data_IF_135082275528
#
_entry.id   IF_135082275528
#
_cell.length_a   1.000
_cell.length_b   1.000
_cell.length_c   1.000
_cell.angle_alpha   90.00
_cell.angle_beta   90.00
_cell.angle_gamma   90.00
#
_symmetry.space_group_name_H-M   'P 1'
#
loop_
_entity.id
_entity.type
_entity.pdbx_description
1 polymer ?
#
# COMPACT_ATOMS: atom_id res chain seq x y z
N UNK A 1 2.29 20.65 -0.68
CA UNK A 1 3.71 19.90 -1.07
C UNK A 1 3.06 18.47 -1.94
N UNK A 2 4.11 18.55 -3.13
CA UNK A 2 3.25 18.12 -4.69
C UNK A 2 2.40 16.34 -4.64
N UNK A 3 1.41 15.83 -4.92
CA UNK A 3 1.13 14.60 -5.42
C UNK A 3 1.97 13.59 -5.93
N UNK A 4 3.29 14.08 -5.92
CA UNK A 4 4.11 13.47 -6.41
C UNK A 4 4.93 12.55 -5.37
N UNK A 5 4.49 13.21 -4.14
CA UNK A 5 5.16 12.14 -2.63
C UNK A 5 4.34 11.33 -2.48
N UNK A 6 3.48 11.71 -2.46
CA UNK A 6 2.34 10.16 -2.15
C UNK A 6 2.33 9.53 -3.03
N UNK A 7 2.25 9.44 -4.64
CA UNK A 7 2.26 8.25 -5.41
C UNK A 7 4.14 7.57 -5.19
N UNK A 8 5.10 8.11 -4.56
CA UNK A 8 6.39 7.96 -4.95
C UNK A 8 6.00 7.21 -3.55
N UNK A 9 5.22 7.05 -2.53
CA UNK A 9 4.89 6.49 -1.36
C UNK A 9 3.91 5.10 -1.65
N UNK A 10 3.27 4.96 -2.10
CA UNK A 10 2.20 4.41 -3.20
C UNK A 10 2.89 3.55 -4.05
N UNK A 11 3.97 3.74 -4.91
CA UNK A 11 4.95 2.88 -5.76
C UNK A 11 6.27 2.15 -4.69
N UNK A 12 6.55 3.02 -3.12
CA UNK A 12 7.35 1.72 -2.99
C UNK A 12 6.42 0.79 -2.48
N UNK A 13 5.42 0.64 -1.63
CA UNK A 13 4.42 0.20 -1.13
C UNK A 13 4.08 -0.93 -1.99
N UNK A 14 3.92 -1.02 -2.95
CA UNK A 14 3.65 -1.81 -4.26
C UNK A 14 4.64 -2.30 -4.69
N UNK A 15 5.94 -1.93 -4.58
CA UNK A 15 7.23 -3.05 -5.05
C UNK A 15 7.33 -3.67 -3.89
N UNK A 16 7.05 -2.85 -2.76
CA UNK A 16 7.01 -4.37 -1.67
C UNK A 16 6.80 -5.00 -1.22
N UNK A 17 5.57 -5.10 -1.84
CA UNK A 17 4.14 -5.89 -2.22
C UNK A 17 4.46 -7.16 -3.09
N UNK A 18 5.51 -6.55 -4.35
CA UNK A 18 5.89 -7.49 -5.39
C UNK A 18 6.68 -7.97 -4.96
N UNK A 19 8.02 -7.39 -4.38
CA UNK A 19 8.76 -8.31 -4.02
C UNK A 19 9.21 -9.59 -3.03
N UNK A 20 7.75 -9.47 -1.74
CA UNK A 20 8.11 -10.14 -0.82
C UNK A 20 7.92 -12.26 -1.12
N UNK A 21 8.81 -12.48 -0.53
CA UNK A 21 8.67 -14.05 -0.55
C UNK A 21 7.89 -14.69 0.17
N UNK A 22 6.40 -15.06 -0.57
CA UNK A 22 4.96 -15.70 0.19
C UNK A 22 5.70 -17.30 0.53
N UNK A 23 6.92 -17.71 0.39
CA UNK A 23 6.94 -18.41 1.06
C UNK A 23 7.39 -18.78 2.11
N UNK A 24 7.52 -17.48 2.78
CA UNK A 24 8.75 -17.22 3.98
C UNK A 24 7.91 -16.28 4.92
N UNK A 25 7.14 -16.96 5.89
CA UNK A 25 6.68 -16.25 7.03
C UNK A 25 6.98 -15.00 7.63
N UNK A 26 8.58 -14.91 7.88
CA UNK A 26 8.81 -14.12 8.55
C UNK A 26 9.03 -12.64 7.58
N UNK A 27 9.27 -13.13 6.35
CA UNK A 27 8.71 -12.32 5.27
C UNK A 27 8.54 -11.12 5.27
N UNK A 28 7.04 -12.19 5.37
CA UNK A 28 6.08 -11.92 5.05
C UNK A 28 5.24 -10.92 6.05
N UNK A 29 5.31 -10.99 7.64
CA UNK A 29 5.64 -10.15 8.71
C UNK A 29 5.77 -9.15 8.68
N UNK A 30 7.55 -9.03 8.29
CA UNK A 30 8.21 -7.88 8.46
C UNK A 30 7.60 -6.87 6.65
N UNK A 31 7.41 -7.12 5.76
CA UNK A 31 6.86 -6.14 4.77
C UNK A 31 5.26 -6.04 5.48
N UNK A 32 4.86 -7.07 6.40
CA UNK A 32 3.53 -6.55 6.62
C UNK A 32 3.52 -4.81 7.79
N UNK A 33 4.93 -4.99 8.68
CA UNK A 33 5.12 -3.94 9.57
C UNK A 33 5.95 -3.07 8.68
N UNK A 34 6.41 -2.67 7.34
CA UNK A 34 7.06 -1.90 6.85
C UNK A 34 5.62 -0.92 6.14
N UNK A 35 4.96 -2.14 5.75
CA UNK A 35 3.26 -1.63 5.01
C UNK A 35 2.36 -0.63 5.63
N UNK A 36 2.72 -1.08 7.06
CA UNK A 36 1.99 0.20 8.28
C UNK A 36 2.33 1.38 8.52
N UNK A 37 4.39 1.21 8.59
CA UNK A 37 4.65 2.64 9.02
C UNK A 37 4.85 3.61 7.47
N UNK A 38 5.02 3.29 6.79
CA UNK A 38 4.67 3.74 5.45
C UNK A 38 3.32 3.93 5.49
N UNK A 39 2.21 3.57 5.52
CA UNK A 39 0.83 4.21 5.79
C UNK A 39 0.38 5.18 6.57
N UNK A 40 1.02 4.68 7.94
CA UNK A 40 1.03 6.13 8.84
C UNK A 40 2.06 6.99 8.59
N UNK A 41 2.91 7.11 7.78
CA UNK A 41 3.48 8.55 7.65
C UNK A 41 2.85 8.91 6.57
N UNK A 42 2.35 8.07 5.15
CA UNK A 42 1.18 9.13 4.23
C UNK A 42 0.27 9.67 5.39
N UNK A 43 -0.35 8.94 6.00
CA UNK A 43 -1.64 9.52 6.56
C UNK A 43 -1.51 11.13 7.22
N UNK A 44 -0.03 10.92 7.89
CA UNK A 44 0.38 11.80 8.74
C UNK A 44 0.88 13.03 8.09
N UNK A 45 1.71 12.89 6.67
CA UNK A 45 1.77 13.79 6.26
C UNK A 45 0.92 14.30 4.76
N UNK A 46 0.13 13.72 4.44
CA UNK A 46 -0.71 14.01 3.90
C UNK A 46 -2.30 13.88 4.01
N UNK A 47 -3.07 15.47 3.73
CA UNK A 47 -4.10 15.36 4.23
C UNK A 47 -4.99 14.18 3.54
N UNK A 48 -5.97 14.02 4.16
CA UNK A 48 -7.47 12.79 3.53
C UNK A 48 -7.83 13.33 2.05
N UNK A 49 -8.13 14.39 2.18
CA UNK A 49 -8.01 15.06 0.64
C UNK A 49 -6.91 14.60 -0.54
N UNK A 50 -6.06 15.08 0.01
CA UNK A 50 -5.16 14.02 -0.91
C UNK A 50 -5.06 12.64 -1.61
N UNK A 51 -5.16 11.66 -0.02
CA UNK A 51 -5.11 10.10 -0.18
C UNK A 51 -6.51 9.74 -0.98
N UNK A 52 -7.69 10.90 -0.72
CA UNK A 52 -8.55 10.10 -1.11
C UNK A 52 -9.02 10.71 -3.26
N UNK A 53 -8.17 11.81 -3.21
CA UNK A 53 -7.86 12.36 -4.86
C UNK A 53 -6.68 11.31 -5.41
N UNK A 54 -6.51 10.76 -4.75
CA UNK A 54 -4.69 9.49 -5.18
C UNK A 54 -5.06 8.22 -6.01
N UNK A 55 -6.38 7.72 -4.99
CA UNK A 55 -6.68 6.26 -5.22
C UNK A 55 -7.97 5.77 -4.99
N UNK A 56 -9.18 6.44 -4.53
CA UNK A 56 -10.60 6.13 -4.47
C UNK A 56 -11.37 5.94 -5.79
N UNK A 57 -11.04 6.90 -6.70
CA UNK A 57 -12.11 6.80 -7.77
C UNK A 57 -12.28 5.95 -8.65
N UNK A 58 -10.78 5.18 -9.39
CA UNK A 58 -10.80 4.24 -10.37
C UNK A 58 -10.20 3.02 -10.05
N UNK A 59 -10.16 2.33 -9.40
CA UNK A 59 -10.11 0.97 -9.17
C UNK A 59 -10.87 0.46 -8.31
N UNK A 60 -12.26 0.06 -8.45
CA UNK A 60 -12.97 -1.22 -7.75
C UNK A 60 -13.11 -2.68 -8.32
N UNK A 61 -11.67 -2.81 -8.63
CA UNK A 61 -11.76 -4.52 -9.30
C UNK A 61 -11.99 -5.12 -8.24
N UNK A 62 -13.25 -6.11 -8.11
CA UNK A 62 -13.47 -6.93 -7.51
C UNK A 62 -11.87 -7.89 -6.96
N UNK A 63 -11.10 -7.57 -5.80
CA UNK A 63 -10.62 -8.50 -4.90
C UNK A 63 -11.41 -9.87 -4.73
N UNK A 64 -10.93 -10.95 -5.85
CA UNK A 64 -11.81 -12.18 -6.00
C UNK A 64 -11.24 -13.18 -4.60
N UNK A 65 -11.27 -12.68 -3.48
CA UNK A 65 -10.81 -13.55 -2.62
C UNK A 65 -11.74 -15.11 -2.60
N UNK A 66 -10.69 -15.95 -3.78
CA UNK A 66 -11.20 -17.10 -4.00
C UNK A 66 -10.27 -18.17 -2.52
N UNK A 67 -11.10 -18.09 -1.22
CA UNK A 67 -10.49 -19.00 -0.35
C UNK A 67 -10.67 -20.02 -0.64
N UNK A 68 -9.78 -21.09 -0.89
CA UNK A 68 -9.52 -22.40 -1.32
C UNK A 68 -9.86 -23.55 0.18
N UNK A 69 -10.99 -23.77 0.01
CA UNK A 69 -11.80 -24.56 1.39
C UNK A 69 -11.02 -25.65 1.91
#
# INVERSE_FOLDING_TARGET
MSKIALQETIKTAITLLENVDQNDADAMFETLVEMELITRDAVTEHSVSELLSAGIIAQQDRVGFNVAA
#
